data_IF_178940381770
#
_entry.id   IF_178940381770
#
_cell.length_a   1.000
_cell.length_b   1.000
_cell.length_c   1.000
_cell.angle_alpha   90.00
_cell.angle_beta   90.00
_cell.angle_gamma   90.00
#
_symmetry.space_group_name_H-M   'P 1'
#
loop_
_entity.id
_entity.type
_entity.pdbx_description
1 polymer ?
#
# COMPACT_ATOMS: atom_id res chain seq x y z
N UNK A 1 -8.46 -18.49 -1.87
CA UNK A 1 -7.92 -17.15 -1.27
C UNK A 1 -9.13 -16.34 -2.02
N UNK A 2 -8.86 -15.02 -1.10
CA UNK A 2 -10.59 -14.51 -1.53
C UNK A 2 -9.78 -13.17 -2.18
N UNK A 3 -10.24 -12.56 -3.50
CA UNK A 3 -9.62 -11.80 -3.96
C UNK A 3 -9.37 -10.71 -3.85
N UNK A 4 -8.42 -9.74 -3.25
CA UNK A 4 -8.48 -8.18 -2.64
C UNK A 4 -8.94 -7.72 -3.40
N UNK A 5 -9.65 -6.37 -2.97
CA UNK A 5 -10.03 -5.47 -3.92
C UNK A 5 -10.38 -4.13 -3.55
N UNK A 6 -9.99 -2.99 -4.10
CA UNK A 6 -9.93 -1.32 -3.30
C UNK A 6 -11.17 -1.41 -2.89
N UNK A 7 -12.63 -1.32 -3.86
CA UNK A 7 -13.25 -1.12 -3.30
C UNK A 7 -14.08 -1.46 -1.77
N UNK A 8 -13.08 -3.08 -1.46
CA UNK A 8 -13.05 -3.10 0.03
C UNK A 8 -12.76 -2.78 0.61
N UNK A 9 -11.14 -2.66 0.40
CA UNK A 9 -10.18 -2.13 1.16
C UNK A 9 -10.53 -1.09 1.65
N UNK A 10 -11.19 -0.08 0.92
CA UNK A 10 -12.10 1.64 1.70
C UNK A 10 -12.92 1.84 2.49
N UNK A 11 -13.77 0.17 2.55
CA UNK A 11 -14.38 0.25 3.81
C UNK A 11 -13.98 0.04 5.05
N UNK A 12 -12.93 -0.38 5.02
CA UNK A 12 -12.16 -0.24 6.40
C UNK A 12 -11.80 1.03 6.77
N UNK A 13 -12.42 0.88 8.04
CA UNK A 13 -12.37 2.36 8.71
C UNK A 13 -10.84 3.19 9.00
N UNK A 14 -9.91 2.29 9.58
CA UNK A 14 -8.70 2.37 10.57
C UNK A 14 -7.42 1.91 9.31
N UNK A 15 -6.36 2.59 9.79
CA UNK A 15 -5.55 2.82 9.08
C UNK A 15 -4.89 1.07 9.44
N UNK A 16 -4.51 0.64 10.52
CA UNK A 16 -4.21 -0.48 11.03
C UNK A 16 -5.16 -2.05 10.23
N UNK A 17 -6.74 -1.75 10.12
CA UNK A 17 -7.21 -2.74 9.22
C UNK A 17 -6.67 -3.37 7.88
N UNK A 18 -6.93 -1.74 7.27
CA UNK A 18 -6.42 -1.68 6.19
C UNK A 18 -4.86 -2.01 5.59
N UNK A 19 -4.17 -2.28 6.66
CA UNK A 19 -2.80 -2.76 6.21
C UNK A 19 -3.07 -4.25 7.07
N UNK A 20 -3.77 -4.60 7.70
CA UNK A 20 -4.16 -6.23 8.18
C UNK A 20 -4.37 -6.82 7.17
N UNK A 21 -5.48 -6.31 6.17
CA UNK A 21 -6.24 -6.50 5.33
C UNK A 21 -5.41 -6.93 3.35
N UNK A 22 -4.28 -6.01 3.60
CA UNK A 22 -3.10 -6.03 2.55
C UNK A 22 -1.71 -7.66 3.12
N UNK A 23 -1.77 -7.30 4.10
CA UNK A 23 -0.84 -8.47 4.99
C UNK A 23 -0.82 -9.67 4.29
N UNK A 24 0.28 -10.24 4.08
CA UNK A 24 0.23 -11.63 3.13
C UNK A 24 1.02 -12.32 4.57
N UNK A 25 -0.01 -13.30 4.94
CA UNK A 25 0.59 -14.19 5.90
C UNK A 25 1.49 -15.32 5.00
N UNK A 26 1.90 -15.18 3.88
CA UNK A 26 2.64 -15.57 3.21
C UNK A 26 4.51 -16.35 3.75
N UNK A 27 4.75 -17.24 3.30
CA UNK A 27 5.96 -17.71 3.32
C UNK A 27 7.03 -16.52 2.44
N UNK A 28 8.04 -15.61 3.60
CA UNK A 28 8.72 -15.25 2.79
C UNK A 28 9.77 -16.54 2.15
N UNK A 29 9.95 -15.45 1.12
CA UNK A 29 10.48 -16.73 0.11
C UNK A 29 10.39 -17.19 -1.22
N UNK A 30 9.24 -17.24 -1.81
CA UNK A 30 9.49 -16.80 -3.41
C UNK A 30 10.42 -15.41 -4.18
N UNK A 31 11.27 -16.50 -4.79
CA UNK A 31 11.75 -15.20 -5.50
C UNK A 31 10.85 -14.55 -6.70
N UNK A 32 10.59 -13.14 -6.05
CA UNK A 32 9.64 -12.48 -6.99
C UNK A 32 10.49 -11.43 -7.51
N UNK A 33 11.19 -10.52 -7.25
CA UNK A 33 11.74 -9.32 -7.92
C UNK A 33 13.19 -9.43 -8.26
N UNK A 34 13.89 -10.44 -8.78
CA UNK A 34 15.36 -10.73 -8.81
C UNK A 34 16.33 -10.88 -10.20
N UNK A 35 15.28 -10.67 -11.41
CA UNK A 35 15.92 -11.28 -12.52
C UNK A 35 16.28 -10.62 -13.54
N UNK A 36 15.51 -9.25 -13.59
CA UNK A 36 15.45 -8.58 -15.09
C UNK A 36 15.48 -7.11 -14.73
N UNK A 37 16.25 -6.00 -14.47
CA UNK A 37 16.30 -5.49 -13.79
C UNK A 37 15.61 -4.18 -15.12
N UNK A 38 16.26 -4.75 -16.31
CA UNK A 38 15.89 -3.74 -17.59
C UNK A 38 14.27 -3.52 -17.79
N UNK A 39 13.72 -4.96 -17.58
CA UNK A 39 12.00 -4.83 -17.91
C UNK A 39 11.34 -3.42 -17.26
N UNK A 40 11.68 -3.95 -15.90
CA UNK A 40 11.02 -3.37 -14.63
C UNK A 40 11.29 -1.43 -15.42
N UNK A 41 12.63 -1.59 -16.01
CA UNK A 41 13.12 0.21 -15.91
C UNK A 41 12.53 0.52 -17.57
N UNK A 42 11.78 -0.19 -18.61
CA UNK A 42 10.85 0.10 -19.49
C UNK A 42 9.60 0.75 -19.44
N UNK A 43 9.10 -0.94 -17.66
CA UNK A 43 7.49 -1.03 -17.68
C UNK A 43 7.35 0.28 -17.19
N UNK A 44 7.74 0.27 -15.52
CA UNK A 44 7.61 1.80 -15.23
C UNK A 44 8.27 3.11 -15.46
N UNK A 45 8.82 3.50 -16.79
CA UNK A 45 8.86 5.00 -17.64
C UNK A 45 7.88 4.72 -18.49
N UNK A 46 7.10 4.15 -18.81
CA UNK A 46 6.13 3.75 -20.32
C UNK A 46 5.20 4.68 -19.94
N UNK A 47 4.36 5.56 -20.45
CA UNK A 47 3.75 6.66 -20.90
C UNK A 47 2.31 6.07 -20.12
N UNK A 48 1.63 4.84 -20.46
CA UNK A 48 0.83 3.71 -20.29
C UNK A 48 0.50 3.22 -18.15
N UNK A 49 2.58 3.06 -17.92
CA UNK A 49 2.01 2.71 -16.01
C UNK A 49 2.40 4.32 -15.62
N UNK A 50 2.86 5.34 -16.02
CA UNK A 50 2.76 6.90 -15.84
C UNK A 50 1.64 7.61 -15.69
N UNK A 51 0.54 7.26 -16.51
CA UNK A 51 -1.03 7.22 -16.49
C UNK A 51 -1.80 6.57 -15.64
N UNK A 52 -1.33 5.35 -15.45
CA UNK A 52 -2.17 4.38 -14.40
C UNK A 52 -1.84 5.04 -13.14
N UNK A 53 -0.60 4.95 -12.69
CA UNK A 53 0.02 5.62 -11.56
C UNK A 53 -0.70 6.87 -11.19
N UNK A 54 -0.54 7.87 -11.66
CA UNK A 54 -0.97 9.33 -11.86
C UNK A 54 -2.84 8.93 -11.20
N UNK A 55 -3.27 8.08 -11.87
CA UNK A 55 -4.64 8.06 -11.91
C UNK A 55 -4.84 7.45 -10.33
N UNK A 56 -4.26 6.76 -10.14
CA UNK A 56 -4.21 6.01 -8.35
C UNK A 56 -3.56 7.03 -7.44
N UNK A 57 -2.83 7.61 -7.73
CA UNK A 57 -2.37 8.62 -6.61
C UNK A 57 -3.40 10.24 -6.58
N UNK A 58 -3.90 10.36 -7.78
CA UNK A 58 -5.24 11.51 -7.73
C UNK A 58 -6.34 10.83 -6.90
N UNK A 59 -6.70 9.51 -7.09
CA UNK A 59 -7.80 8.84 -6.29
C UNK A 59 -7.97 8.53 -5.08
N UNK A 60 -6.10 8.01 -4.07
CA UNK A 60 -6.41 8.12 -3.45
C UNK A 60 -5.27 9.65 -2.24
N UNK A 61 -5.58 10.40 -2.76
CA UNK A 61 -5.26 11.85 -2.53
C UNK A 61 -3.78 11.92 -1.78
N UNK A 62 -2.64 11.19 -2.66
CA UNK A 62 -1.49 10.43 -2.10
C UNK A 62 -1.58 10.63 -0.86
N UNK A 63 -2.38 9.34 -0.43
CA UNK A 63 -2.67 8.97 1.53
C UNK A 63 -2.37 7.61 0.95
N UNK A 64 -1.64 7.26 1.94
CA UNK A 64 -0.81 5.96 2.76
C UNK A 64 -1.99 4.86 2.78
N UNK A 65 -2.11 3.90 1.99
CA UNK A 65 -3.13 3.11 2.05
C UNK A 65 -4.78 3.80 1.51
N UNK A 66 -4.75 4.92 0.89
CA UNK A 66 -5.78 5.84 0.58
C UNK A 66 -6.41 6.35 1.92
N UNK A 67 -6.07 6.64 3.02
CA UNK A 67 -6.34 6.66 4.57
C UNK A 67 -6.54 8.07 4.35
N UNK A 68 -7.72 8.65 4.18
CA UNK A 68 -7.04 10.31 5.08
C UNK A 68 -6.83 10.61 6.13
N UNK A 69 -5.64 11.85 6.11
CA UNK A 69 -4.84 12.06 7.09
C UNK A 69 -2.97 11.26 7.19
N UNK A 70 -3.00 10.52 6.36
CA UNK A 70 -1.93 9.10 5.86
C UNK A 70 -1.06 10.03 4.79
N UNK A 71 -1.11 11.53 4.83
CA UNK A 71 -0.02 11.98 3.56
C UNK A 71 1.27 11.43 3.73
N UNK A 72 1.11 10.87 2.33
CA UNK A 72 2.59 10.71 1.95
C UNK A 72 3.59 11.27 1.25
N UNK A 73 4.46 11.92 2.26
CA UNK A 73 5.55 13.11 1.82
C UNK A 73 6.28 12.38 1.46
N UNK A 74 6.66 12.53 0.04
CA UNK A 74 8.00 12.04 -0.75
C UNK A 74 7.73 11.11 -1.93
N UNK A 75 8.18 10.36 -2.37
CA UNK A 75 8.06 9.24 -2.78
C UNK A 75 6.83 8.60 -2.63
N UNK A 76 5.99 8.41 -3.68
CA UNK A 76 4.52 7.23 -3.68
C UNK A 76 4.78 6.29 -4.47
N UNK A 77 5.07 5.43 -3.87
CA UNK A 77 4.36 3.74 -5.00
C UNK A 77 3.38 3.51 -4.86
N UNK A 78 3.25 2.86 -6.01
CA UNK A 78 1.96 1.93 -6.30
C UNK A 78 1.74 0.12 -5.95
N UNK A 79 1.08 0.11 -4.82
CA UNK A 79 1.52 -1.70 -4.29
C UNK A 79 -0.20 -2.49 -4.93
N UNK A 80 0.36 -3.59 -5.90
CA UNK A 80 -0.91 -4.27 -6.32
C UNK A 80 -1.54 -4.86 -4.85
N UNK A 81 -2.56 -5.09 -5.02
CA UNK A 81 -3.54 -5.41 -3.57
C UNK A 81 -3.03 -6.88 -3.77
N UNK A 82 -3.41 -7.89 -5.34
CA UNK A 82 -3.06 -8.84 -5.22
C UNK A 82 -1.63 -9.40 -6.19
N UNK A 83 -0.94 -10.13 -5.81
CA UNK A 83 0.30 -9.90 -6.61
C UNK A 83 0.23 -10.71 -8.23
N UNK A 84 1.01 -9.96 -8.81
CA UNK A 84 1.01 -9.65 -10.05
C UNK A 84 1.98 -10.52 -10.56
N UNK A 85 2.27 -11.32 -11.91
CA UNK A 85 3.23 -11.97 -12.27
C UNK A 85 4.10 -11.33 -13.10
N UNK A 86 5.31 -11.66 -13.39
CA UNK A 86 6.62 -11.17 -14.45
C UNK A 86 5.69 -11.09 -15.95
N UNK A 87 5.14 -12.70 -16.58
CA UNK A 87 4.28 -12.33 -17.10
C UNK A 87 3.00 -11.40 -17.59
N UNK A 88 2.76 -11.24 -16.55
CA UNK A 88 1.17 -10.30 -16.43
C UNK A 88 1.98 -8.60 -17.08
N UNK A 89 3.47 -7.95 -16.21
CA UNK A 89 3.54 -7.06 -17.28
C UNK A 89 4.12 -7.43 -18.48
N UNK A 90 4.58 -8.25 -18.57
CA UNK A 90 5.16 -8.17 -20.22
C UNK A 90 3.90 -8.69 -21.42
N UNK A 91 2.88 -9.21 -21.07
CA UNK A 91 1.41 -9.13 -21.59
C UNK A 91 0.78 -8.02 -21.35
N UNK A 92 0.90 -7.39 -20.66
CA UNK A 92 0.10 -5.73 -20.16
C UNK A 92 -1.25 -6.53 -19.94
N UNK A 93 -1.12 -7.66 -19.05
CA UNK A 93 -2.62 -8.43 -18.25
C UNK A 93 -3.26 -7.64 -17.83
N UNK A 94 -4.78 -6.87 -17.96
CA UNK A 94 -5.48 -6.27 -17.62
C UNK A 94 -5.08 -6.10 -15.46
N UNK A 95 -4.35 -7.08 -15.05
CA UNK A 95 -4.96 -6.76 -13.26
C UNK A 95 -3.42 -5.66 -13.45
N UNK A 96 -3.05 -5.46 -14.25
CA UNK A 96 -1.64 -4.76 -13.94
C UNK A 96 -2.23 -3.22 -13.80
N UNK A 97 -2.86 -3.09 -14.68
CA UNK A 97 -3.57 -1.43 -14.47
C UNK A 97 -4.97 -1.27 -14.01
N UNK A 98 -5.43 -2.26 -13.10
CA UNK A 98 -6.57 -2.40 -12.53
C UNK A 98 -6.40 -1.39 -11.33
N UNK A 99 -7.56 -0.31 -11.66
CA UNK A 99 -7.47 0.16 -10.22
C UNK A 99 -8.25 -0.32 -9.26
N UNK A 100 -8.87 -1.40 -9.05
CA UNK A 100 -9.14 -2.65 -7.94
C UNK A 100 -8.25 -3.07 -7.16
N UNK A 101 -7.14 -3.25 -8.02
CA UNK A 101 -6.02 -4.15 -7.97
C UNK A 101 -4.87 -3.38 -7.32
N UNK A 102 -5.15 -2.05 -7.20
CA UNK A 102 -3.89 -1.01 -6.81
C UNK A 102 -4.26 -0.36 -5.83
N UNK A 103 -3.16 0.41 -4.78
CA UNK A 103 -3.42 1.58 -3.77
C UNK A 103 -1.88 2.11 -3.54
N UNK A 104 -1.77 3.26 -2.96
CA UNK A 104 -0.74 4.48 -2.89
C UNK A 104 -0.69 3.44 -1.54
N UNK A 105 1.38 3.59 -1.65
CA UNK A 105 2.26 3.09 -0.15
C UNK A 105 2.80 4.20 -0.32
N UNK A 106 3.49 4.39 0.83
CA UNK A 106 4.63 4.69 1.30
C UNK A 106 6.24 3.14 1.34
N UNK A 107 7.07 3.88 1.24
CA UNK A 107 8.25 2.32 1.20
C UNK A 107 7.86 1.78 2.42
N UNK A 108 7.80 2.22 3.44
CA UNK A 108 8.27 1.60 4.29
C UNK A 108 6.92 0.98 4.94
N UNK A 109 5.39 1.47 4.65
CA UNK A 109 4.21 0.57 4.70
C UNK A 109 4.10 -0.89 3.51
N UNK A 110 4.59 -0.46 2.41
CA UNK A 110 5.25 -1.24 1.01
C UNK A 110 6.13 -2.51 2.35
N UNK A 111 6.81 -2.01 2.16
CA UNK A 111 7.32 -3.20 2.99
C UNK A 111 7.36 -4.03 4.30
N UNK A 112 6.54 -3.15 5.15
CA UNK A 112 5.74 -3.93 6.18
C UNK A 112 4.80 -5.29 5.80
N UNK A 113 3.74 -4.52 4.64
CA UNK A 113 2.72 -5.31 4.21
C UNK A 113 3.99 -6.94 3.47
N UNK A 114 4.65 -6.59 3.28
CA UNK A 114 5.50 -8.06 2.59
C UNK A 114 5.98 -8.70 3.30
N UNK A 115 6.94 -7.96 4.53
CA UNK A 115 8.19 -8.44 5.55
C UNK A 115 8.11 -7.99 6.81
N UNK A 116 7.10 -7.43 7.28
CA UNK A 116 6.96 -7.18 8.25
C UNK A 116 5.46 -7.22 8.76
N UNK A 117 5.37 -6.50 10.46
CA UNK A 117 4.10 -6.28 11.03
C UNK A 117 4.07 -5.17 11.54
N UNK A 118 3.12 -4.62 12.17
CA UNK A 118 2.22 -3.13 12.46
C UNK A 118 3.49 -2.57 13.25
N UNK A 119 4.47 -3.25 13.63
CA UNK A 119 5.45 -2.51 14.51
C UNK A 119 6.30 -1.68 13.67
N UNK A 120 6.16 -1.51 12.40
CA UNK A 120 7.02 -0.74 11.58
C UNK A 120 5.29 -0.08 11.09
N UNK A 121 4.78 0.59 11.31
CA UNK A 121 3.30 1.30 11.19
C UNK A 121 3.61 2.57 12.21
N UNK A 122 3.31 3.83 11.61
CA UNK A 122 3.21 4.90 11.98
C UNK A 122 1.47 5.04 12.79
N UNK A 123 1.85 4.78 14.06
CA UNK A 123 0.58 5.10 14.80
C UNK A 123 -0.21 6.06 14.69
N UNK A 124 -1.56 6.08 14.28
CA UNK A 124 -1.78 7.31 14.80
C UNK A 124 -1.78 7.97 15.78
N UNK A 125 -1.58 9.60 16.61
CA UNK A 125 -1.64 9.78 17.71
C UNK A 125 -2.46 9.34 18.21
N UNK A 126 -2.22 9.31 19.70
CA UNK A 126 -3.18 8.37 20.46
C UNK A 126 -4.20 9.40 21.32
N UNK A 127 -5.46 8.98 21.12
CA UNK A 127 -6.73 9.51 21.32
C UNK A 127 -6.50 10.06 23.07
N UNK A 128 -6.63 11.34 22.95
CA UNK A 128 -6.85 12.57 24.00
C UNK A 128 -7.54 12.53 24.88
N UNK A 129 -7.74 12.17 26.24
CA UNK A 129 -8.30 12.12 27.55
C UNK A 129 -8.06 12.78 28.27
N UNK A 130 -9.25 13.14 28.97
CA UNK A 130 -8.89 14.77 29.91
C UNK A 130 -7.83 13.98 31.17
N UNK A 131 -6.55 14.88 31.38
CA UNK A 131 -5.65 14.65 31.94
C UNK A 131 -4.75 13.92 31.99
N UNK A 132 -4.70 13.32 30.50
CA UNK A 132 -3.49 12.29 29.94
C UNK A 132 -2.01 12.97 30.06
N UNK A 133 -2.01 14.24 29.77
CA UNK A 133 -0.93 14.59 30.04
C UNK A 133 0.02 15.01 31.65
N UNK A 134 -1.14 14.49 32.11
CA UNK A 134 -1.33 15.85 33.90
C UNK A 134 -0.86 14.66 34.64
N UNK A 135 0.54 14.27 35.11
CA UNK A 135 0.81 13.08 35.95
C UNK A 135 0.39 13.16 37.41
N UNK A 136 -0.08 14.23 37.81
CA UNK A 136 -0.67 14.99 39.03
C UNK A 136 -2.18 14.83 39.13
N UNK A 137 -2.88 14.94 38.07
CA UNK A 137 -4.72 15.14 37.88
C UNK A 137 -4.69 13.30 37.98
N UNK A 138 -4.47 12.32 38.32
CA UNK A 138 -5.05 11.11 38.02
C UNK A 138 -6.13 11.01 38.86
N UNK A 139 -7.72 10.56 38.20
CA UNK A 139 -8.61 10.52 39.30
C UNK A 139 -8.36 9.26 40.15
#
# INVERSE_FOLDING_TARGET
>A
MSIKTYSELITLPTFEERFLYLKLDGSVGKETFGFKRWLNQEFYHSDQWLQFRDEIIIRDEGCDLGMPGYEIFGSVLIHHLNPITYEDILNQSPCVFDPENAVCTKLNTHNAIHYGDESLLVLPPVQRTQNDTCPWRKQ
#
